data_IF_374697175064
#
_entry.id   IF_374697175064
#
_cell.length_a   1.000
_cell.length_b   1.000
_cell.length_c   1.000
_cell.angle_alpha   90.00
_cell.angle_beta   90.00
_cell.angle_gamma   90.00
#
_symmetry.space_group_name_H-M   'P 1'
#
loop_
_entity.id
_entity.type
_entity.pdbx_description
1 polymer ?
#
# COMPACT_ATOMS: atom_id res chain seq x y z
N UNK A 1 -27.73 -21.54 26.18
CA UNK A 1 -27.49 -21.78 24.82
C UNK A 1 -27.38 -21.12 24.01
N UNK A 2 -26.38 -20.88 23.40
CA UNK A 2 -26.03 -19.66 22.42
C UNK A 2 -26.32 -20.66 21.02
N UNK A 3 -27.33 -20.27 20.35
CA UNK A 3 -27.90 -20.93 19.01
C UNK A 3 -27.34 -19.64 18.29
N UNK A 4 -26.47 -20.50 17.29
CA UNK A 4 -25.42 -19.63 16.26
C UNK A 4 -24.63 -18.63 16.50
N UNK A 5 -23.18 -19.09 15.89
CA UNK A 5 -22.27 -18.05 16.14
C UNK A 5 -22.27 -17.23 14.99
N UNK A 6 -23.17 -16.78 14.44
CA UNK A 6 -22.77 -15.90 13.37
C UNK A 6 -24.58 -15.17 13.53
N UNK A 7 -25.66 -15.38 13.93
CA UNK A 7 -26.70 -14.75 14.20
C UNK A 7 -26.88 -13.65 14.13
N UNK A 8 -28.14 -13.10 13.86
CA UNK A 8 -28.42 -11.46 14.25
C UNK A 8 -28.21 -10.88 15.45
N UNK A 9 -27.10 -10.16 15.65
CA UNK A 9 -27.18 -9.44 17.24
C UNK A 9 -27.97 -8.23 17.17
N UNK A 10 -28.74 -7.83 18.30
CA UNK A 10 -29.17 -6.67 18.73
C UNK A 10 -28.30 -5.56 18.69
N UNK A 11 -27.12 -6.23 19.27
CA UNK A 11 -26.06 -4.79 19.76
C UNK A 11 -24.46 -4.99 19.07
N UNK A 12 -23.67 -4.59 18.87
CA UNK A 12 -22.20 -5.05 18.42
C UNK A 12 -21.68 -3.41 18.64
N UNK A 13 -20.14 -3.68 19.47
CA UNK A 13 -19.71 -2.72 19.98
C UNK A 13 -18.52 -3.02 19.68
N UNK A 14 -17.32 -2.55 19.08
CA UNK A 14 -16.27 -2.39 19.03
C UNK A 14 -15.28 -1.08 19.15
N UNK A 15 -14.46 -1.31 20.00
CA UNK A 15 -13.56 -0.40 20.30
C UNK A 15 -12.61 -0.08 18.94
N UNK A 16 -13.02 1.38 18.26
CA UNK A 16 -11.92 2.18 16.95
C UNK A 16 -10.44 2.16 17.47
N UNK A 17 -10.79 3.54 18.47
CA UNK A 17 -9.69 3.73 18.61
C UNK A 17 -9.21 4.10 20.18
N UNK A 18 -8.01 4.42 20.66
CA UNK A 18 -7.75 4.65 22.15
C UNK A 18 -6.47 5.64 22.60
N UNK A 19 -6.88 7.37 22.33
CA UNK A 19 -5.73 7.62 22.36
C UNK A 19 -4.41 7.59 21.12
N UNK A 20 -3.54 7.13 21.36
CA UNK A 20 -2.06 6.77 20.29
C UNK A 20 -1.74 5.26 20.71
N UNK A 21 -2.84 4.86 21.72
CA UNK A 21 -2.29 3.25 22.30
C UNK A 21 -2.46 2.11 21.18
N UNK A 22 -1.20 1.39 21.08
CA UNK A 22 -1.39 0.40 19.90
C UNK A 22 -0.62 -1.28 20.62
N UNK A 23 -2.20 -1.82 21.44
CA UNK A 23 -2.32 -2.71 21.82
C UNK A 23 -2.85 -4.26 21.30
N UNK A 24 -1.71 -4.72 21.12
CA UNK A 24 -2.75 -6.45 20.37
C UNK A 24 -2.48 -7.62 21.47
N UNK A 25 -3.48 -8.22 22.33
CA UNK A 25 -3.50 -9.16 23.14
C UNK A 25 -5.08 -10.14 23.06
N UNK A 26 -4.99 -11.56 22.91
CA UNK A 26 -5.94 -12.10 22.92
C UNK A 26 -7.14 -11.64 23.00
N UNK A 27 -7.48 -10.66 23.92
CA UNK A 27 -8.49 -9.95 24.32
C UNK A 27 -9.13 -8.71 23.37
N UNK A 28 -7.93 -7.89 22.84
CA UNK A 28 -7.93 -6.73 22.46
C UNK A 28 -7.37 -6.38 21.76
N UNK A 29 -7.74 -5.73 20.51
CA UNK A 29 -6.72 -5.16 19.18
C UNK A 29 -6.79 -3.99 18.98
N UNK A 30 -6.35 -2.76 19.40
CA UNK A 30 -6.56 -1.39 19.38
C UNK A 30 -5.36 -1.01 18.64
N UNK A 31 -5.47 -0.29 17.49
CA UNK A 31 -6.98 0.20 16.88
C UNK A 31 -7.17 -0.83 16.17
N UNK A 32 -8.61 -0.73 16.22
CA UNK A 32 -9.67 -1.91 15.43
C UNK A 32 -8.68 -2.09 14.24
N UNK A 33 -8.50 -3.46 14.06
CA UNK A 33 -7.26 -3.92 12.78
C UNK A 33 -8.13 -4.06 11.68
N UNK A 34 -9.43 -3.94 11.28
CA UNK A 34 -10.34 -2.95 10.23
C UNK A 34 -10.84 -1.91 9.84
N UNK A 35 -10.37 -0.56 11.27
CA UNK A 35 -11.07 0.52 10.65
C UNK A 35 -10.70 1.22 9.32
N UNK A 36 -9.49 1.36 9.17
CA UNK A 36 -9.12 1.88 7.64
C UNK A 36 -9.41 1.26 6.76
N UNK A 37 -10.26 -0.03 6.54
CA UNK A 37 -10.96 -0.34 5.86
C UNK A 37 -12.68 -0.44 5.38
N UNK A 38 -13.78 -0.07 6.34
CA UNK A 38 -14.69 0.05 7.12
C UNK A 38 -15.15 1.62 6.30
N UNK A 39 -16.12 1.83 5.75
CA UNK A 39 -16.34 2.70 5.41
C UNK A 39 -17.23 3.09 6.70
N UNK A 40 -18.47 2.67 6.79
CA UNK A 40 -19.81 2.29 7.62
C UNK A 40 -18.95 2.84 8.87
N UNK A 41 -17.60 2.60 9.20
CA UNK A 41 -16.99 3.04 10.72
C UNK A 41 -16.55 4.26 10.74
N UNK A 42 -16.12 4.48 9.52
CA UNK A 42 -15.04 5.45 9.21
C UNK A 42 -15.87 7.09 9.01
N UNK A 43 -17.06 6.87 8.07
CA UNK A 43 -18.06 8.11 8.20
C UNK A 43 -18.96 8.92 9.35
N UNK A 44 -19.41 7.73 10.59
CA UNK A 44 -19.47 8.58 11.39
C UNK A 44 -18.72 8.63 12.17
N UNK A 45 -17.16 8.22 12.65
CA UNK A 45 -15.92 8.64 13.36
C UNK A 45 -16.02 10.23 12.04
N UNK A 46 -16.15 10.34 11.36
CA UNK A 46 -15.74 11.90 10.96
C UNK A 46 -16.51 12.77 11.37
N UNK A 47 -17.89 12.76 11.47
CA UNK A 47 -18.38 13.76 12.13
C UNK A 47 -18.24 14.16 13.39
N UNK A 48 -17.58 13.33 14.00
CA UNK A 48 -17.27 13.14 15.56
C UNK A 48 -15.75 13.36 15.90
N UNK A 49 -15.20 12.92 15.47
CA UNK A 49 -13.89 13.00 15.74
C UNK A 49 -12.50 13.07 14.47
N UNK A 50 -12.75 13.98 13.30
CA UNK A 50 -12.13 13.56 12.09
C UNK A 50 -10.63 14.06 12.05
N UNK A 51 -10.10 15.20 13.19
CA UNK A 51 -8.66 14.89 13.15
C UNK A 51 -7.78 13.59 14.19
N UNK A 52 -8.61 13.13 14.82
CA UNK A 52 -7.83 11.88 15.46
C UNK A 52 -7.42 10.58 14.25
N UNK A 53 -6.02 10.80 15.23
CA UNK A 53 -4.75 10.10 14.59
C UNK A 53 -5.24 8.59 14.59
N UNK A 54 -5.12 7.68 13.54
CA UNK A 54 -4.56 6.13 13.52
C UNK A 54 -3.21 5.93 13.89
N UNK A 55 -2.85 5.61 15.25
CA UNK A 55 -1.41 5.51 15.23
C UNK A 55 -0.52 4.10 14.45
N UNK A 56 -1.24 3.47 13.74
CA UNK A 56 -0.41 2.48 13.22
C UNK A 56 0.12 3.33 11.37
N UNK A 57 -1.23 4.23 10.48
CA UNK A 57 -0.99 5.10 9.56
C UNK A 57 -0.25 6.18 9.69
N UNK A 58 -0.40 7.17 10.83
CA UNK A 58 -0.20 8.68 11.35
C UNK A 58 -1.17 9.01 10.48
N UNK A 59 -2.65 8.42 9.79
CA UNK A 59 -3.38 9.45 9.15
C UNK A 59 -4.73 9.61 10.21
N UNK A 60 -5.00 10.53 9.72
CA UNK A 60 -6.46 10.82 10.28
C UNK A 60 -7.38 10.19 9.91
N UNK A 61 -8.74 10.32 10.68
CA UNK A 61 -9.91 9.63 10.47
C UNK A 61 -10.67 10.04 9.28
N UNK A 62 -10.36 11.52 8.88
CA UNK A 62 -10.41 12.05 7.76
C UNK A 62 -9.81 11.68 6.55
N UNK A 63 -8.52 11.60 6.79
CA UNK A 63 -7.61 11.19 5.22
C UNK A 63 -7.62 9.34 5.43
N UNK A 64 -8.30 8.55 6.24
CA UNK A 64 -8.58 7.86 6.31
C UNK A 64 -9.40 7.57 4.99
N UNK A 65 -10.82 8.06 5.56
CA UNK A 65 -12.23 8.30 4.57
C UNK A 65 -11.72 8.61 3.35
N UNK A 66 -11.38 9.43 3.37
CA UNK A 66 -10.54 10.13 2.18
C UNK A 66 -9.78 9.53 1.03
N UNK A 67 -9.12 8.12 1.67
CA UNK A 67 -8.44 7.23 1.20
C UNK A 67 -9.22 6.30 0.28
N UNK A 68 -10.41 5.93 1.45
CA UNK A 68 -11.48 5.08 0.75
C UNK A 68 -12.54 5.53 -0.37
N UNK A 69 -12.88 6.89 -0.47
CA UNK A 69 -13.16 7.61 -1.25
C UNK A 69 -12.62 8.17 -2.72
N UNK A 70 -11.37 7.45 -2.97
CA UNK A 70 -10.62 7.97 -4.10
C UNK A 70 -10.80 7.25 -5.12
N UNK A 71 -10.91 7.88 -6.29
CA UNK A 71 -11.07 7.26 -7.59
C UNK A 71 -10.15 7.13 -8.37
N UNK A 72 -10.16 6.20 -9.67
CA UNK A 72 -10.26 4.79 -9.58
C UNK A 72 -9.59 4.02 -7.96
N UNK A 73 -10.46 3.56 -7.33
CA UNK A 73 -9.63 2.77 -5.95
C UNK A 73 -8.59 1.74 -6.56
N UNK A 74 -7.95 2.27 -5.58
CA UNK A 74 -6.11 1.10 -6.10
C UNK A 74 -5.71 0.35 -5.11
N UNK A 75 -5.48 -1.33 -5.32
CA UNK A 75 -4.86 -2.13 -4.23
C UNK A 75 -3.48 -2.35 -4.67
N UNK A 76 -2.44 -2.17 -3.80
CA UNK A 76 -0.83 -2.38 -4.32
C UNK A 76 -0.50 -3.66 -3.46
N UNK A 77 -0.52 -4.71 -4.24
CA UNK A 77 0.10 -5.66 -3.31
C UNK A 77 1.72 -5.98 -3.53
N UNK A 78 2.59 -6.38 -2.23
CA UNK A 78 3.65 -5.94 -2.53
C UNK A 78 4.40 -7.16 -1.73
N UNK A 79 5.17 -7.95 -1.94
CA UNK A 79 6.22 -8.39 -0.94
C UNK A 79 6.95 -7.42 0.36
N UNK A 80 6.59 -7.56 1.33
CA UNK A 80 7.27 -7.08 2.80
C UNK A 80 8.51 -6.71 2.36
N UNK A 81 9.50 -7.94 1.78
CA UNK A 81 10.70 -7.92 1.77
C UNK A 81 11.12 -8.23 0.50
N UNK A 82 11.54 -7.46 -0.30
CA UNK A 82 11.94 -7.87 -1.90
C UNK A 82 12.51 -8.49 -2.55
N UNK A 83 13.85 -9.24 -1.40
CA UNK A 83 14.46 -10.16 -1.26
C UNK A 83 14.29 -11.42 -1.10
N UNK A 84 13.08 -11.49 -0.17
CA UNK A 84 12.20 -12.35 -0.31
C UNK A 84 11.31 -13.02 -1.16
N UNK A 85 11.86 -14.37 -2.16
CA UNK A 85 11.59 -14.60 -3.67
C UNK A 85 10.20 -15.12 -3.03
N UNK A 86 9.83 -16.26 -2.08
CA UNK A 86 8.89 -17.12 -1.90
C UNK A 86 7.62 -15.51 -1.56
N UNK A 87 7.49 -14.69 -0.72
CA UNK A 87 6.71 -13.44 -0.54
C UNK A 87 7.12 -13.04 -2.16
N UNK A 88 7.82 -12.64 -2.64
CA UNK A 88 7.72 -12.12 -3.84
C UNK A 88 6.73 -12.76 -4.91
N UNK A 89 6.91 -14.20 -5.25
CA UNK A 89 6.35 -15.29 -5.92
C UNK A 89 4.77 -14.95 -5.56
N UNK A 90 4.52 -15.32 -4.00
CA UNK A 90 2.96 -15.48 -3.79
C UNK A 90 2.41 -14.12 -3.98
N UNK A 91 3.35 -12.90 -3.96
CA UNK A 91 2.32 -11.78 -4.26
C UNK A 91 2.37 -11.01 -5.48
N UNK A 92 3.08 -11.84 -6.20
CA UNK A 92 2.88 -12.01 -7.91
C UNK A 92 1.49 -12.76 -8.33
N UNK A 93 1.57 -13.70 -7.70
CA UNK A 93 0.36 -14.44 -8.04
C UNK A 93 -1.09 -13.93 -7.20
N UNK A 94 -1.03 -14.00 -6.21
CA UNK A 94 -2.25 -12.50 -5.32
C UNK A 94 -2.80 -11.99 -6.48
N UNK A 95 -1.48 -10.74 -7.24
CA UNK A 95 -1.54 -9.84 -7.63
C UNK A 95 -2.73 -10.26 -8.91
N UNK A 96 -2.19 -11.38 -9.75
CA UNK A 96 -2.43 -11.95 -11.12
C UNK A 96 -4.29 -12.74 -10.98
N UNK A 97 -4.00 -13.12 -9.32
CA UNK A 97 -5.48 -13.79 -8.80
C UNK A 97 -6.84 -12.63 -8.73
N UNK A 98 -6.05 -11.40 -8.06
CA UNK A 98 -7.11 -10.50 -7.47
C UNK A 98 -7.27 -9.12 -9.12
N UNK A 99 -6.36 -9.22 -9.54
CA UNK A 99 -6.95 -8.73 -11.05
C UNK A 99 -8.07 -9.51 -11.65
N UNK A 100 -7.79 -10.59 -11.58
CA UNK A 100 -9.13 -11.75 -12.46
C UNK A 100 -10.94 -11.40 -11.38
N UNK A 101 -10.57 -11.89 -10.06
CA UNK A 101 -11.47 -11.90 -9.15
C UNK A 101 -12.29 -10.21 -8.84
N UNK A 102 -11.58 -9.30 -8.93
CA UNK A 102 -12.32 -8.17 -8.75
C UNK A 102 -12.66 -7.37 -10.24
N UNK A 103 -12.25 -7.81 -11.79
CA UNK A 103 -12.41 -7.52 -12.83
C UNK A 103 -11.09 -6.03 -12.94
N UNK A 104 -9.96 -6.11 -12.26
CA UNK A 104 -9.35 -5.08 -12.18
C UNK A 104 -8.55 -4.68 -13.24
N UNK A 105 -8.21 -3.35 -13.20
CA UNK A 105 -6.92 -2.87 -14.43
C UNK A 105 -5.13 -2.93 -13.53
N UNK A 106 -4.51 -4.14 -14.44
CA UNK A 106 -3.34 -4.19 -14.26
C UNK A 106 -2.39 -3.32 -13.87
N UNK A 107 -1.77 -2.85 -13.17
CA UNK A 107 -0.64 -2.13 -12.88
C UNK A 107 0.68 -2.87 -12.73
N UNK A 108 1.72 -3.10 -13.32
CA UNK A 108 3.05 -4.11 -13.35
C UNK A 108 3.98 -2.88 -13.00
N UNK A 109 4.63 -3.29 -12.30
CA UNK A 109 6.59 -2.64 -11.99
C UNK A 109 6.76 -2.76 -13.64
N UNK A 110 6.85 -3.82 -13.99
CA UNK A 110 7.85 -3.51 -15.05
C UNK A 110 6.64 -4.28 -16.42
N UNK A 111 6.55 -3.40 -17.37
CA UNK A 111 6.08 -4.32 -18.44
C UNK A 111 6.73 -4.92 -19.36
N UNK A 112 6.48 -6.05 -19.58
CA UNK A 112 7.18 -7.22 -20.45
C UNK A 112 7.91 -6.67 -21.62
N UNK A 113 6.91 -4.82 -22.56
CA UNK A 113 7.90 -4.67 -23.48
C UNK A 113 8.30 -3.10 -23.18
N UNK A 114 8.78 -2.67 -21.74
CA UNK A 114 9.14 -1.86 -21.42
C UNK A 114 11.25 -1.62 -22.18
N UNK A 115 11.20 -0.46 -22.27
CA UNK A 115 13.05 0.37 -22.50
C UNK A 115 13.72 -0.51 -22.06
N UNK A 116 14.69 -1.00 -23.44
CA UNK A 116 15.84 -1.43 -23.03
C UNK A 116 16.35 -1.04 -22.28
N UNK A 117 17.13 -1.98 -21.59
CA UNK A 117 18.43 -1.97 -20.53
C UNK A 117 19.45 -0.82 -20.33
N UNK A 118 19.59 -1.04 -21.79
CA UNK A 118 20.61 0.12 -22.41
C UNK A 118 20.94 1.31 -21.87
N UNK A 119 19.83 2.17 -21.77
CA UNK A 119 19.23 3.59 -21.62
C UNK A 119 19.23 3.72 -19.50
N UNK A 120 19.37 2.85 -19.41
CA UNK A 120 19.24 2.81 -17.73
C UNK A 120 20.50 3.52 -16.95
N UNK A 121 20.66 4.04 -15.87
CA UNK A 121 21.57 4.80 -15.33
C UNK A 121 22.79 3.07 -14.75
N UNK A 122 24.01 3.43 -14.64
CA UNK A 122 25.13 2.58 -14.33
C UNK A 122 24.76 2.18 -12.86
N UNK A 123 24.54 2.90 -12.09
CA UNK A 123 24.66 2.56 -10.82
C UNK A 123 23.18 2.55 -10.14
N UNK A 124 23.43 1.51 -8.93
CA UNK A 124 22.09 0.60 -9.13
C UNK A 124 20.92 1.39 -8.56
N UNK A 125 21.18 2.78 -7.57
CA UNK A 125 20.81 3.43 -7.15
C UNK A 125 19.87 4.36 -8.29
N UNK A 126 20.15 5.02 -8.90
CA UNK A 126 19.46 5.86 -9.85
C UNK A 126 18.85 5.00 -10.72
N UNK A 127 19.12 3.41 -11.14
CA UNK A 127 18.22 2.78 -11.69
C UNK A 127 17.17 2.15 -11.29
N UNK A 128 17.18 2.52 -9.37
CA UNK A 128 16.19 1.81 -8.31
C UNK A 128 15.27 3.30 -8.56
N UNK A 129 15.89 4.50 -8.71
CA UNK A 129 14.92 6.02 -8.64
C UNK A 129 14.37 5.80 -9.79
N UNK A 130 15.12 5.45 -11.20
CA UNK A 130 14.58 5.52 -12.30
C UNK A 130 13.42 4.63 -12.63
N UNK A 131 13.49 3.45 -11.97
CA UNK A 131 12.22 2.40 -12.03
C UNK A 131 10.91 2.82 -11.33
N UNK A 132 11.20 3.48 -10.11
CA UNK A 132 10.31 3.98 -9.18
C UNK A 132 9.35 5.32 -9.91
N UNK A 133 10.22 5.79 -10.62
CA UNK A 133 9.97 7.05 -11.42
C UNK A 133 8.86 6.33 -12.58
N UNK A 134 9.51 5.68 -13.68
CA UNK A 134 8.98 5.33 -14.44
C UNK A 134 7.46 4.25 -13.76
N UNK A 135 7.29 3.45 -12.94
CA UNK A 135 5.98 3.11 -12.30
C UNK A 135 4.83 4.03 -11.71
N UNK A 136 5.61 5.58 -11.16
CA UNK A 136 4.65 6.15 -10.82
C UNK A 136 4.26 7.23 -11.98
N UNK A 137 4.88 7.70 -13.12
CA UNK A 137 4.29 7.89 -14.51
C UNK A 137 3.18 7.10 -14.70
N UNK A 138 3.26 5.82 -15.03
CA UNK A 138 2.10 4.82 -15.65
C UNK A 138 1.14 5.08 -14.53
N UNK A 139 1.17 4.83 -13.26
CA UNK A 139 0.16 5.37 -12.08
C UNK A 139 -0.27 6.92 -11.59
N UNK A 140 -0.16 7.77 -12.67
CA UNK A 140 -0.56 9.53 -12.73
C UNK A 140 -1.99 8.92 -13.10
N UNK A 141 -2.74 9.86 -11.88
CA UNK A 141 -3.86 10.36 -11.81
C UNK A 141 -4.80 10.62 -12.90
N UNK A 142 -4.08 11.77 -13.94
CA UNK A 142 -4.28 12.13 -14.99
C UNK A 142 -4.27 11.31 -15.81
N UNK A 143 -3.88 10.02 -16.20
CA UNK A 143 -4.28 9.10 -17.33
C UNK A 143 -5.59 8.28 -16.73
N UNK A 144 -5.99 8.42 -15.52
CA UNK A 144 -7.15 7.60 -15.45
C UNK A 144 -8.45 8.67 -15.09
N UNK A 145 -8.65 9.46 -14.71
CA UNK A 145 -9.22 11.10 -14.57
C UNK A 145 -10.07 10.58 -15.69
N UNK A 146 -9.27 10.72 -17.25
CA UNK A 146 -9.97 11.14 -18.20
C UNK A 146 -9.88 9.56 -18.82
N UNK A 147 -10.19 8.18 -18.03
CA UNK A 147 -9.95 6.82 -18.66
C UNK A 147 -11.51 6.23 -18.67
N UNK A 148 -12.27 6.82 -17.60
CA UNK A 148 -13.71 6.58 -17.89
C UNK A 148 -13.84 5.24 -16.72
N UNK A 149 -12.73 4.75 -15.68
CA UNK A 149 -12.97 3.70 -15.13
C UNK A 149 -14.17 3.95 -13.94
N UNK A 150 -14.54 4.71 -13.67
CA UNK A 150 -16.04 5.03 -12.83
C UNK A 150 -15.37 4.32 -11.37
N UNK A 151 -16.02 2.84 -11.02
CA UNK A 151 -16.07 2.01 -9.67
C UNK A 151 -15.25 0.78 -10.36
N UNK A 152 -14.28 0.73 -11.30
CA UNK A 152 -13.42 -0.03 -11.16
C UNK A 152 -12.15 -0.45 -10.43
N UNK A 153 -11.49 -0.95 -10.15
CA UNK A 153 -10.56 -1.42 -9.55
C UNK A 153 -8.94 -1.08 -9.93
N UNK A 154 -8.10 -0.19 -9.95
CA UNK A 154 -6.45 -0.65 -9.97
C UNK A 154 -6.07 -1.67 -9.34
N UNK A 155 -4.63 -2.83 -9.43
CA UNK A 155 -4.35 -3.91 -8.85
C UNK A 155 -2.79 -3.69 -9.39
N UNK A 156 -2.16 -2.91 -8.66
CA UNK A 156 -0.71 -2.81 -9.08
C UNK A 156 -0.21 -4.10 -8.02
N UNK A 157 1.01 -4.80 -8.30
CA UNK A 157 2.27 -5.30 -8.27
C UNK A 157 3.08 -4.69 -7.01
N UNK A 158 3.47 -3.58 -7.07
CA UNK A 158 4.47 -2.72 -5.93
C UNK A 158 3.27 -1.41 -5.73
N UNK A 159 4.31 -1.24 -4.51
CA UNK A 159 3.78 -0.23 -3.61
C UNK A 159 4.72 0.77 -3.38
N UNK A 160 4.50 2.23 -4.06
CA UNK A 160 5.39 2.95 -5.12
C UNK A 160 6.24 3.93 -3.42
N UNK A 161 5.16 3.99 -2.20
CA UNK A 161 5.79 4.62 -0.63
C UNK A 161 6.34 4.00 -0.39
N UNK A 162 6.68 2.12 -0.67
CA UNK A 162 7.80 1.69 -0.17
C UNK A 162 8.78 1.16 -0.51
N UNK A 163 8.72 1.24 -2.12
CA UNK A 163 10.14 0.98 -3.21
C UNK A 163 10.71 2.41 -2.39
N UNK A 164 10.26 3.59 -2.84
CA UNK A 164 10.61 5.26 -2.27
C UNK A 164 11.51 5.45 -1.22
N UNK A 165 10.69 4.67 -0.18
CA UNK A 165 11.17 4.16 1.40
C UNK A 165 12.57 3.35 1.19
N UNK A 166 12.59 2.21 0.45
CA UNK A 166 13.77 1.31 0.43
C UNK A 166 14.84 1.97 0.01
N UNK A 167 14.35 2.91 -1.42
CA UNK A 167 15.30 2.76 -2.05
C UNK A 167 16.38 3.86 -1.48
N UNK A 168 15.80 5.22 -0.47
CA UNK A 168 16.04 6.54 0.08
C UNK A 168 17.26 5.89 1.72
N UNK A 169 16.50 4.49 1.98
CA UNK A 169 17.33 3.75 3.13
C UNK A 169 18.93 3.11 2.50
N UNK A 170 18.73 2.89 1.39
CA UNK A 170 19.92 2.14 1.00
C UNK A 170 21.08 3.73 0.78
N UNK A 171 20.58 4.80 0.75
CA UNK A 171 21.20 6.32 1.12
C UNK A 171 22.32 5.90 2.66
N UNK A 172 21.13 5.71 3.07
CA UNK A 172 21.84 6.19 4.78
C UNK A 172 22.82 4.86 5.15
N UNK A 173 23.00 4.19 4.58
CA UNK A 173 23.47 3.10 4.75
C UNK A 173 24.81 2.70 4.18
N UNK A 174 25.37 3.02 3.36
CA UNK A 174 26.65 3.15 2.67
C UNK A 174 27.54 4.96 2.91
N UNK A 175 29.01 4.36 3.48
CA UNK A 175 29.91 4.98 3.77
C UNK A 175 29.88 6.21 2.44
N UNK A 176 29.63 7.77 2.77
CA UNK A 176 29.92 8.59 1.55
C UNK A 176 30.76 8.28 1.09
N UNK A 177 31.43 7.55 -0.94
CA UNK A 177 32.32 7.40 -1.24
C UNK A 177 32.88 9.07 -1.12
N UNK A 178 34.27 8.69 -1.03
CA UNK A 178 34.90 10.20 -1.65
C UNK A 178 35.81 9.79 -2.52
N UNK A 179 35.06 9.46 -3.03
CA UNK A 179 35.57 9.18 -5.00
C UNK A 179 35.11 10.01 -6.04
N UNK A 180 35.35 11.36 -6.27
CA UNK A 180 35.80 12.07 -7.13
C UNK A 180 34.53 12.28 -8.21
N UNK A 181 33.57 12.04 -7.84
CA UNK A 181 32.54 11.80 -8.84
C UNK A 181 31.25 12.58 -8.66
N UNK A 182 31.98 13.90 -8.36
CA UNK A 182 30.45 15.17 -8.36
C UNK A 182 29.51 14.75 -9.20
N UNK A 183 29.44 14.44 -10.60
CA UNK A 183 28.66 14.66 -11.25
C UNK A 183 27.68 13.09 -11.04
N UNK A 184 28.02 12.33 -10.14
CA UNK A 184 27.30 11.18 -10.01
C UNK A 184 26.12 11.45 -8.61
N UNK A 185 26.89 11.95 -7.93
CA UNK A 185 25.59 13.09 -6.75
C UNK A 185 25.11 13.48 -7.18
N UNK A 186 25.22 14.22 -8.27
CA UNK A 186 24.29 15.69 -8.36
C UNK A 186 23.42 14.91 -9.39
N UNK A 187 23.61 13.59 -9.80
CA UNK A 187 22.85 12.97 -11.18
C UNK A 187 21.58 12.33 -9.70
N UNK A 188 21.79 11.88 -8.42
CA UNK A 188 21.38 10.35 -7.95
C UNK A 188 20.08 11.60 -6.95
N UNK A 189 20.57 12.77 -6.78
CA UNK A 189 20.14 13.88 -5.70
C UNK A 189 18.19 14.02 -6.80
N UNK A 190 19.25 14.48 -8.00
CA UNK A 190 17.88 14.77 -8.99
C UNK A 190 17.39 13.50 -9.55
N UNK A 191 17.33 12.33 -9.55
CA UNK A 191 16.40 11.29 -9.45
C UNK A 191 15.81 10.58 -8.26
N UNK A 192 16.77 11.33 -7.03
CA UNK A 192 15.53 11.16 -6.07
C UNK A 192 14.28 12.06 -5.85
N UNK A 193 14.70 13.12 -5.65
CA UNK A 193 13.80 14.41 -5.98
C UNK A 193 12.70 14.31 -7.23
N UNK A 194 13.13 13.71 -8.45
CA UNK A 194 12.60 13.43 -9.76
C UNK A 194 11.67 12.21 -9.39
N UNK A 195 11.82 11.38 -8.55
CA UNK A 195 11.02 10.29 -8.20
C UNK A 195 10.07 10.41 -6.99
N UNK A 196 10.90 11.37 -5.88
CA UNK A 196 9.37 11.73 -5.34
C UNK A 196 8.56 12.47 -5.56
N UNK A 197 8.64 13.47 -6.31
CA UNK A 197 7.96 14.14 -7.21
C UNK A 197 7.01 13.52 -8.24
N UNK A 198 7.61 12.36 -8.17
CA UNK A 198 6.50 11.71 -9.48
C UNK A 198 5.08 10.49 -8.98
N UNK A 199 6.05 10.35 -7.56
CA UNK A 199 5.30 9.41 -6.61
C UNK A 199 4.25 10.60 -5.93
N UNK A 200 4.37 11.37 -5.60
CA UNK A 200 3.42 12.55 -4.94
C UNK A 200 2.67 12.75 -6.21
N UNK A 201 2.34 12.69 -7.41
CA UNK A 201 1.89 12.91 -8.54
C UNK A 201 0.91 11.59 -9.18
N UNK A 202 1.51 10.35 -8.21
CA UNK A 202 0.84 9.43 -8.46
C UNK A 202 -0.32 8.94 -7.88
N UNK A 203 -1.38 7.61 -8.71
CA UNK A 203 -2.38 7.38 -7.59
C UNK A 203 -1.83 6.77 -6.35
N UNK A 204 -1.96 6.85 -4.97
CA UNK A 204 -2.29 6.90 -3.57
C UNK A 204 -3.04 5.34 -3.82
N UNK A 205 -2.28 4.46 -3.59
CA UNK A 205 -3.12 2.87 -3.23
C UNK A 205 -4.23 3.23 -1.80
N UNK A 206 -5.39 2.56 -2.09
CA UNK A 206 -6.31 2.90 -1.03
C UNK A 206 -5.99 2.61 -0.22
N UNK A 207 -5.46 0.75 -0.13
CA UNK A 207 -4.69 0.36 0.70
C UNK A 207 -3.39 -0.58 0.12
N UNK A 208 -2.34 -1.13 1.44
CA UNK A 208 -1.51 -2.21 0.64
C UNK A 208 -1.44 -3.53 1.36
N UNK A 209 -1.84 -4.36 0.61
CA UNK A 209 -1.53 -5.64 1.30
C UNK A 209 0.21 -6.19 1.14
N UNK A 210 0.60 -6.38 2.32
CA UNK A 210 1.96 -6.44 2.20
C UNK A 210 1.73 -8.30 2.83
N UNK A 211 2.73 -9.16 2.17
CA UNK A 211 3.09 -10.47 2.31
C UNK A 211 4.65 -10.52 2.74
N UNK A 212 4.45 -11.32 3.56
CA UNK A 212 5.55 -11.83 4.17
C UNK A 212 6.30 -11.35 5.55
N UNK A 213 7.10 -12.27 6.47
CA UNK A 213 7.25 -11.66 7.64
C UNK A 213 7.70 -10.28 8.40
N UNK A 214 7.98 -9.68 7.23
CA UNK A 214 8.17 -7.79 8.05
C UNK A 214 7.04 -7.40 7.50
N UNK A 215 6.27 -7.84 7.26
CA UNK A 215 5.13 -6.80 7.03
C UNK A 215 4.07 -5.99 8.32
N UNK A 216 4.00 -6.80 9.38
CA UNK A 216 3.99 -6.26 10.78
C UNK A 216 5.06 -5.17 10.73
N UNK A 217 6.12 -5.31 11.40
CA UNK A 217 7.17 -4.53 11.29
C UNK A 217 6.90 -3.23 10.27
N UNK A 218 6.54 -3.27 8.96
CA UNK A 218 6.47 -1.84 7.99
C UNK A 218 4.78 -1.42 8.59
N UNK A 219 3.99 -2.18 8.83
CA UNK A 219 2.76 -1.37 9.07
C UNK A 219 2.86 -0.53 10.41
N UNK A 220 3.08 -1.21 11.63
CA UNK A 220 3.60 -0.63 13.07
C UNK A 220 4.72 0.69 13.13
N UNK A 221 5.64 0.44 11.70
CA UNK A 221 6.68 1.18 11.79
C UNK A 221 6.68 2.72 11.11
N UNK A 222 5.09 3.09 10.98
CA UNK A 222 4.67 4.51 10.57
C UNK A 222 4.82 4.53 9.01
N UNK A 223 4.47 3.25 8.37
CA UNK A 223 3.81 3.85 7.08
C UNK A 223 2.63 4.04 6.51
N UNK A 224 2.05 5.30 5.99
CA UNK A 224 1.54 6.25 5.50
C UNK A 224 0.26 6.36 5.03
N UNK A 225 -0.41 4.60 5.04
CA UNK A 225 -1.07 3.94 4.32
C UNK A 225 -1.59 2.74 5.19
N UNK A 226 -3.19 2.52 5.29
CA UNK A 226 -4.05 1.41 5.44
C UNK A 226 -2.93 0.02 5.17
N UNK A 227 -2.53 -0.66 6.02
CA UNK A 227 -1.56 -2.06 5.20
C UNK A 227 -2.57 -3.59 5.94
N UNK A 228 -2.90 -4.11 4.78
CA UNK A 228 -3.51 -5.35 4.97
C UNK A 228 -2.64 -6.18 5.08
N UNK A 229 -2.85 -7.09 6.54
CA UNK A 229 -1.53 -8.25 6.47
C UNK A 229 -2.34 -9.21 6.18
N UNK A 230 -2.18 -10.17 4.79
CA UNK A 230 -3.47 -11.57 5.26
C UNK A 230 -3.23 -12.26 6.56
N UNK A 231 -4.42 -13.09 6.90
CA UNK A 231 -3.97 -14.13 7.94
C UNK A 231 -3.85 -15.57 7.50
N UNK A 232 -4.00 -15.48 5.67
CA UNK A 232 -3.43 -16.82 5.32
C UNK A 232 -2.29 -17.01 4.53
N UNK A 233 -1.79 -17.77 4.44
CA UNK A 233 -0.42 -18.21 3.45
C UNK A 233 -0.87 -18.78 2.03
N UNK A 234 -2.30 -19.27 2.00
CA UNK A 234 -2.62 -19.60 0.75
C UNK A 234 -3.13 -18.38 -0.12
N UNK A 235 -2.64 -18.15 -1.31
CA UNK A 235 -2.95 -17.58 -2.28
C UNK A 235 -4.64 -17.16 -2.28
N UNK A 236 -5.32 -18.43 -2.44
CA UNK A 236 -6.75 -18.34 -2.72
C UNK A 236 -7.14 -17.46 -1.74
N UNK A 237 -7.04 -18.24 -0.97
CA UNK A 237 -7.62 -17.51 0.87
C UNK A 237 -6.87 -16.16 1.31
N UNK A 238 -6.18 -15.67 1.00
CA UNK A 238 -5.35 -14.00 0.77
C UNK A 238 -6.31 -13.85 -0.39
N UNK A 239 -6.48 -13.90 -1.72
CA UNK A 239 -7.81 -13.41 -2.62
C UNK A 239 -8.84 -13.37 -2.29
N UNK A 240 -8.97 -13.83 -1.52
CA UNK A 240 -10.58 -14.22 -0.26
C UNK A 240 -10.85 -12.76 0.55
N UNK A 241 -10.06 -12.56 1.47
CA UNK A 241 -10.10 -11.62 2.40
C UNK A 241 -9.77 -10.41 1.50
N UNK A 242 -9.10 -10.28 0.68
CA UNK A 242 -8.39 -9.02 -0.45
C UNK A 242 -9.74 -8.53 -0.77
N UNK A 243 -10.40 -9.47 -1.40
CA UNK A 243 -11.93 -9.03 -2.42
C UNK A 243 -12.80 -8.67 -1.07
N UNK A 244 -13.00 -9.04 0.22
CA UNK A 244 -13.83 -9.08 1.50
C UNK A 244 -13.37 -7.49 1.70
N UNK A 245 -12.52 -7.22 1.77
CA UNK A 245 -11.68 -5.93 2.00
C UNK A 245 -12.13 -4.64 1.64
N UNK A 246 -11.70 -5.12 0.27
CA UNK A 246 -12.25 -4.36 -1.42
C UNK A 246 -13.38 -3.88 -1.21
N UNK A 247 -14.92 -5.12 -0.93
CA UNK A 247 -16.14 -4.13 -0.28
C UNK A 247 -16.41 -3.80 0.48
N UNK A 248 -15.87 -3.98 1.96
CA UNK A 248 -16.07 -3.16 2.83
C UNK A 248 -15.51 -1.85 2.83
N UNK A 249 -14.97 -1.54 1.63
CA UNK A 249 -14.43 -0.17 1.67
C UNK A 249 -15.33 0.71 0.82
N UNK A 250 -16.40 0.13 0.54
CA UNK A 250 -17.03 0.41 -0.88
C UNK A 250 -18.60 0.61 0.09
N UNK A 251 -18.84 -0.05 1.04
CA UNK A 251 -20.11 -0.69 1.62
C UNK A 251 -20.29 0.85 2.66
#
# INVERSE_FOLDING_TARGET
>A
MRDERWGARTLDLDLLLYGEEVRRTPQIIVPHPRLSFRRFALVPAVEVAPWSLDPLTNMTVNELLASLDRRPSLVAVAAADPDDAEAVALASDVHARIVEALGAEPLRRVDPGGVPTSDFPTHPRDRRFAEIRAAAHRASESRWTHAGLGDRWLAADFALDLDLRRASAMEASEPRAHDGLWKGAWNLFTYERAAEAAVDRALAPTFVVLIGREAAAIRDGGYPRPVLIPESTEAAAIVSEVVVTCQATRA
#
